data_IF_215093373491
#
_entry.id   IF_215093373491
#
_cell.length_a   1.000
_cell.length_b   1.000
_cell.length_c   1.000
_cell.angle_alpha   90.00
_cell.angle_beta   90.00
_cell.angle_gamma   90.00
#
_symmetry.space_group_name_H-M   'P 1'
#
loop_
_entity.id
_entity.type
_entity.pdbx_description
1 polymer ?
#
# COMPACT_ATOMS: atom_id res chain seq x y z
N UNK A 1 27.18 10.44 2.02
CA UNK A 1 26.91 11.50 0.40
C UNK A 1 25.28 10.75 0.39
N UNK A 2 24.43 11.64 0.44
CA UNK A 2 22.85 11.15 -0.01
C UNK A 2 22.42 11.91 -1.31
N UNK A 3 21.41 11.00 -2.01
CA UNK A 3 20.44 11.32 -3.12
C UNK A 3 19.64 11.60 -2.60
N UNK A 4 18.21 12.89 -3.14
CA UNK A 4 17.10 13.00 -2.56
C UNK A 4 16.34 12.73 -4.09
N UNK A 5 15.12 12.30 -3.97
CA UNK A 5 14.08 12.00 -5.35
C UNK A 5 12.70 12.55 -4.62
N UNK A 6 12.42 13.43 -5.46
CA UNK A 6 10.90 14.44 -5.36
C UNK A 6 10.14 13.93 -6.77
N UNK A 7 9.31 13.24 -6.71
CA UNK A 7 8.06 13.40 -7.87
C UNK A 7 6.88 13.51 -7.13
N UNK A 8 6.00 14.37 -8.30
CA UNK A 8 4.45 14.83 -7.58
C UNK A 8 3.68 13.56 -7.98
N UNK A 9 3.14 13.04 -7.14
CA UNK A 9 2.07 11.37 -7.29
C UNK A 9 1.02 11.56 -7.93
N UNK A 10 0.68 12.80 -8.37
CA UNK A 10 -0.20 13.16 -9.90
C UNK A 10 0.86 12.66 -11.08
N UNK A 11 1.55 12.36 -11.08
CA UNK A 11 2.41 11.93 -12.22
C UNK A 11 2.83 10.71 -11.88
N UNK A 12 3.36 10.33 -10.70
CA UNK A 12 3.55 8.85 -10.79
C UNK A 12 3.62 7.86 -9.57
N UNK A 13 3.21 7.05 -9.67
CA UNK A 13 3.45 6.05 -8.59
C UNK A 13 4.86 5.69 -7.90
N UNK A 14 4.95 4.87 -6.91
CA UNK A 14 5.99 4.39 -6.43
C UNK A 14 6.95 3.66 -7.92
N UNK A 15 6.19 2.87 -8.40
CA UNK A 15 6.66 1.74 -9.37
C UNK A 15 7.09 2.52 -10.42
N UNK A 16 6.27 3.57 -10.63
CA UNK A 16 7.03 4.39 -11.88
C UNK A 16 8.31 5.18 -11.69
N UNK A 17 8.00 5.29 -10.27
CA UNK A 17 9.53 6.07 -9.48
C UNK A 17 10.61 5.17 -9.59
N UNK A 18 10.74 4.08 -8.98
CA UNK A 18 11.40 3.05 -9.52
C UNK A 18 11.92 2.56 -10.47
N UNK A 19 11.19 2.45 -11.54
CA UNK A 19 11.48 2.48 -13.15
C UNK A 19 12.55 3.81 -13.38
N UNK A 20 12.11 4.81 -12.91
CA UNK A 20 12.77 6.03 -13.13
C UNK A 20 14.31 6.43 -12.87
N UNK A 21 14.19 5.36 -11.40
CA UNK A 21 15.67 5.44 -10.65
C UNK A 21 16.26 4.39 -10.81
N UNK A 22 15.96 3.24 -11.62
CA UNK A 22 16.83 2.25 -12.14
C UNK A 22 17.24 2.64 -13.21
N UNK A 23 16.41 3.26 -14.56
CA UNK A 23 16.69 3.97 -15.51
C UNK A 23 18.12 5.08 -15.61
N UNK A 24 17.83 5.52 -14.59
CA UNK A 24 18.66 6.68 -14.32
C UNK A 24 20.53 5.93 -13.59
N UNK A 25 20.31 4.81 -12.84
CA UNK A 25 21.10 4.71 -12.44
C UNK A 25 21.93 3.85 -13.77
N UNK A 26 21.35 3.59 -14.11
CA UNK A 26 21.91 2.37 -15.44
C UNK A 26 22.62 3.47 -16.75
N UNK A 27 21.44 4.92 -16.85
CA UNK A 27 22.42 5.92 -18.02
C UNK A 27 23.85 5.90 -17.11
N UNK A 28 23.83 6.43 -15.99
CA UNK A 28 24.98 6.66 -14.72
C UNK A 28 25.85 5.73 -15.06
N UNK A 29 26.20 4.30 -15.49
CA UNK A 29 26.77 3.57 -15.47
C UNK A 29 27.01 2.58 -16.79
N UNK A 30 26.48 3.52 -17.99
CA UNK A 30 26.36 3.02 -19.74
C UNK A 30 26.09 1.71 -19.71
N UNK A 31 24.79 1.33 -18.69
CA UNK A 31 24.43 -0.44 -18.96
C UNK A 31 23.27 -0.03 -20.13
N UNK A 32 23.60 0.06 -21.18
CA UNK A 32 22.33 -0.41 -22.18
C UNK A 32 21.60 -1.12 -22.52
N UNK A 33 22.10 -2.54 -21.75
CA UNK A 33 21.13 -3.44 -21.72
C UNK A 33 19.67 -3.13 -20.52
N UNK A 34 20.05 -2.74 -19.48
CA UNK A 34 19.23 -2.40 -18.51
C UNK A 34 18.38 -1.05 -18.96
N UNK A 35 19.22 -0.40 -19.43
CA UNK A 35 18.18 1.34 -19.90
C UNK A 35 17.41 0.54 -21.22
N UNK A 36 17.16 -0.15 -22.26
CA UNK A 36 16.40 -1.05 -23.28
C UNK A 36 15.26 -1.27 -22.51
N UNK A 37 15.47 -2.23 -21.37
CA UNK A 37 14.63 -2.88 -20.89
C UNK A 37 13.69 -1.93 -19.84
N UNK A 38 13.96 -1.08 -19.11
CA UNK A 38 13.32 0.27 -18.48
C UNK A 38 13.02 1.47 -18.81
N UNK A 39 12.83 1.58 -20.45
CA UNK A 39 12.27 2.48 -21.28
C UNK A 39 10.59 2.35 -20.61
N UNK A 40 10.64 3.69 -20.44
CA UNK A 40 9.00 3.74 -19.97
C UNK A 40 8.45 4.38 -21.18
N UNK A 41 6.64 3.41 -20.95
CA UNK A 41 5.19 3.57 -22.31
C UNK A 41 4.93 4.44 -21.53
N UNK A 42 4.14 5.59 -22.45
CA UNK A 42 3.40 6.57 -21.97
C UNK A 42 1.79 6.69 -22.62
N UNK A 43 1.53 5.59 -22.50
CA UNK A 43 -0.03 5.30 -22.86
C UNK A 43 -0.93 5.25 -22.08
N UNK A 44 -1.10 5.90 -20.70
CA UNK A 44 -2.07 6.15 -19.76
C UNK A 44 -3.26 6.61 -20.43
N UNK A 45 -2.98 7.90 -21.37
CA UNK A 45 -4.49 8.51 -21.77
C UNK A 45 -5.34 7.52 -22.61
N UNK A 46 -4.46 6.48 -23.71
CA UNK A 46 -5.37 5.96 -24.64
C UNK A 46 -6.03 4.62 -23.83
N UNK A 47 -5.16 3.96 -22.81
CA UNK A 47 -6.04 3.16 -22.19
C UNK A 47 -7.01 3.84 -21.04
N UNK A 48 -6.77 4.86 -20.75
CA UNK A 48 -7.62 4.64 -19.57
C UNK A 48 -8.27 6.29 -20.55
N UNK A 49 -9.63 6.55 -20.60
CA UNK A 49 -9.90 7.92 -21.23
C UNK A 49 -10.29 8.34 -19.74
N UNK A 50 -9.97 9.76 -19.68
CA UNK A 50 -10.39 10.99 -18.60
C UNK A 50 -12.04 10.09 -17.94
N UNK A 51 -11.69 9.85 -16.42
CA UNK A 51 -13.55 10.36 -16.34
C UNK A 51 -13.79 11.40 -16.12
N UNK A 52 -15.49 12.11 -15.51
CA UNK A 52 -15.97 12.42 -15.16
C UNK A 52 -15.20 13.06 -13.81
N UNK A 53 -14.36 14.03 -13.59
CA UNK A 53 -13.27 14.04 -12.70
C UNK A 53 -14.07 14.88 -11.70
N UNK A 54 -15.67 15.59 -12.14
CA UNK A 54 -16.66 15.91 -11.23
C UNK A 54 -17.19 15.24 -10.15
N UNK A 55 -17.53 13.52 -10.88
CA UNK A 55 -18.28 12.80 -10.24
C UNK A 55 -17.53 12.26 -9.37
N UNK A 56 -15.96 11.90 -8.53
CA UNK A 56 -15.48 11.36 -8.06
C UNK A 56 -14.72 11.64 -6.99
N UNK A 57 -14.27 13.25 -7.39
CA UNK A 57 -13.42 13.94 -6.02
C UNK A 57 -14.47 15.05 -5.75
N UNK A 58 -15.28 15.21 -4.60
CA UNK A 58 -15.93 16.65 -4.30
C UNK A 58 -15.13 17.27 -3.49
N UNK A 59 -14.72 18.18 -4.09
CA UNK A 59 -14.00 19.37 -3.19
C UNK A 59 -14.43 19.65 -2.04
N UNK A 60 -13.72 19.49 -1.32
CA UNK A 60 -13.58 19.99 0.22
C UNK A 60 -13.32 19.29 1.59
N UNK A 61 -12.33 18.37 1.23
CA UNK A 61 -11.70 17.83 2.22
C UNK A 61 -10.93 18.95 2.92
N UNK A 62 -11.04 19.04 4.02
CA UNK A 62 -10.11 19.92 4.99
C UNK A 62 -8.29 19.61 4.86
N UNK A 63 -7.50 20.36 4.97
CA UNK A 63 -6.19 19.79 5.07
C UNK A 63 -6.10 19.27 6.27
N UNK A 64 -5.42 17.81 6.14
CA UNK A 64 -5.07 17.54 7.77
C UNK A 64 -4.50 18.62 8.31
N UNK A 65 -4.70 19.00 9.79
CA UNK A 65 -4.43 19.53 10.43
C UNK A 65 -3.33 19.52 10.83
N UNK A 66 -1.94 20.52 11.15
CA UNK A 66 -0.99 19.90 11.86
C UNK A 66 -0.74 19.29 12.53
N UNK A 67 0.04 18.07 12.40
CA UNK A 67 0.34 17.08 14.04
C UNK A 67 1.86 17.01 14.29
N UNK A 68 2.63 17.31 15.09
CA UNK A 68 3.63 17.07 15.78
C UNK A 68 3.95 15.17 15.48
N UNK A 69 4.59 14.81 14.28
CA UNK A 69 4.62 13.45 14.44
C UNK A 69 5.94 13.20 14.24
N UNK A 70 6.18 12.03 15.24
CA UNK A 70 7.74 11.26 15.06
C UNK A 70 7.80 9.79 14.19
N UNK A 71 8.39 9.70 13.22
CA UNK A 71 8.85 9.20 12.35
C UNK A 71 9.74 7.42 13.26
N UNK A 72 9.53 6.54 13.40
CA UNK A 72 10.14 5.24 13.77
C UNK A 72 10.49 4.42 12.58
N UNK A 73 11.61 3.69 12.84
CA UNK A 73 12.08 2.33 11.73
C UNK A 73 12.00 0.88 12.50
N UNK A 74 10.89 0.58 12.44
CA UNK A 74 11.38 -1.12 12.93
C UNK A 74 11.34 -1.97 11.69
N UNK A 75 12.52 -2.81 12.27
CA UNK A 75 13.27 -3.92 11.50
C UNK A 75 12.19 -5.19 11.58
N UNK A 76 11.85 -6.04 10.56
CA UNK A 76 11.49 -7.63 10.98
C UNK A 76 12.19 -8.27 10.30
N UNK A 77 13.46 -9.33 10.74
CA UNK A 77 14.20 -10.14 10.47
C UNK A 77 13.30 -11.51 9.64
N UNK A 78 13.85 -12.40 9.29
CA UNK A 78 13.58 -13.20 9.14
C UNK A 78 12.82 -14.49 9.64
N UNK A 79 13.42 -14.60 11.03
CA UNK A 79 12.65 -15.46 12.09
C UNK A 79 11.65 -14.41 12.62
N UNK A 80 11.42 -12.92 12.82
CA UNK A 80 10.61 -12.31 13.25
C UNK A 80 8.92 -12.39 11.90
N UNK A 81 9.29 -12.52 10.75
CA UNK A 81 8.63 -12.49 9.88
C UNK A 81 8.06 -14.00 9.75
N UNK A 82 9.10 -14.91 10.22
CA UNK A 82 8.41 -16.24 10.27
C UNK A 82 7.17 -16.39 11.33
N UNK A 83 7.44 -15.89 12.79
CA UNK A 83 6.85 -15.90 13.37
C UNK A 83 5.80 -15.23 13.29
N UNK A 84 5.07 -13.97 12.60
CA UNK A 84 4.40 -13.27 12.22
C UNK A 84 3.67 -13.76 11.51
N UNK A 85 3.92 -14.88 10.38
CA UNK A 85 3.23 -15.16 9.15
C UNK A 85 2.75 -16.49 9.56
N UNK A 86 3.54 -17.52 10.45
CA UNK A 86 2.79 -18.35 11.65
C UNK A 86 1.27 -17.72 12.43
N UNK A 87 1.59 -16.79 13.19
CA UNK A 87 0.58 -16.17 14.11
C UNK A 87 -0.71 -16.01 13.28
N UNK A 88 -0.28 -15.18 11.65
CA UNK A 88 -1.74 -15.03 11.13
C UNK A 88 -2.18 -16.20 9.86
N UNK A 89 -1.82 -17.60 9.94
CA UNK A 89 -2.11 -18.47 9.42
C UNK A 89 -3.29 -19.03 10.30
N UNK A 90 -4.26 -19.72 9.66
CA UNK A 90 -5.22 -20.47 10.17
C UNK A 90 -6.04 -20.94 8.56
N UNK A 91 -7.06 -21.76 8.84
CA UNK A 91 -8.00 -22.90 8.12
C UNK A 91 -8.10 -22.16 6.79
N UNK A 92 -8.38 -21.02 6.96
CA UNK A 92 -8.97 -20.30 5.28
C UNK A 92 -7.62 -19.48 4.78
N UNK A 93 -6.45 -19.41 5.81
CA UNK A 93 -5.27 -18.83 5.10
C UNK A 93 -3.77 -19.25 5.82
N UNK A 94 -3.46 -20.90 5.26
CA UNK A 94 -2.59 -21.36 5.40
C UNK A 94 -0.88 -20.80 5.47
N UNK A 95 -0.63 -20.16 4.63
CA UNK A 95 0.08 -19.12 4.03
C UNK A 95 -0.25 -18.26 3.68
N UNK A 96 -0.30 -17.06 4.88
CA UNK A 96 0.36 -15.69 4.85
C UNK A 96 1.09 -14.97 4.00
N UNK A 97 1.16 -13.71 3.35
CA UNK A 97 2.24 -13.39 3.06
C UNK A 97 3.02 -13.08 3.60
N UNK A 98 4.42 -12.04 3.90
CA UNK A 98 5.03 -11.12 4.52
C UNK A 98 4.47 -9.51 4.70
N UNK A 99 3.46 -8.95 3.52
CA UNK A 99 2.63 -8.29 3.74
C UNK A 99 1.53 -7.95 4.28
N UNK A 100 0.80 -9.10 4.02
CA UNK A 100 -0.07 -9.43 4.60
C UNK A 100 -0.03 -10.04 6.39
N UNK A 101 0.99 -10.29 6.77
CA UNK A 101 1.28 -10.83 8.17
C UNK A 101 1.56 -9.44 8.64
N UNK A 102 2.99 -8.67 8.27
CA UNK A 102 3.05 -7.76 8.52
C UNK A 102 1.99 -6.31 9.10
N UNK A 103 1.08 -6.07 8.06
CA UNK A 103 0.03 -5.19 8.13
C UNK A 103 -0.72 -5.98 9.40
N UNK A 104 -1.00 -6.87 9.11
CA UNK A 104 -2.10 -7.32 10.26
C UNK A 104 -1.54 -7.06 11.78
N UNK A 105 -0.29 -7.22 11.79
CA UNK A 105 0.41 -6.70 12.81
C UNK A 105 0.56 -5.71 13.32
N UNK A 106 1.19 -4.85 12.08
CA UNK A 106 0.92 -2.92 12.34
C UNK A 106 -0.69 -2.55 12.77
N UNK A 107 -1.87 -3.19 12.10
CA UNK A 107 -2.83 -2.33 11.59
C UNK A 107 -3.69 -2.88 13.81
N UNK A 108 -3.22 -4.15 14.38
CA UNK A 108 -3.51 -4.89 15.62
C UNK A 108 -3.00 -3.92 16.51
N UNK A 109 -2.01 -3.43 16.43
CA UNK A 109 -0.88 -2.61 17.41
C UNK A 109 -1.74 -1.53 17.41
N UNK A 110 -1.60 -0.74 16.29
CA UNK A 110 -2.82 0.52 16.09
C UNK A 110 -4.03 0.81 16.82
N UNK A 111 -4.62 -0.28 16.53
CA UNK A 111 -6.05 -0.67 16.97
C UNK A 111 -6.08 -0.60 18.49
N UNK A 112 -4.79 -1.27 18.89
CA UNK A 112 -4.43 -1.20 20.29
C UNK A 112 -4.17 -0.09 21.35
N UNK A 113 -3.42 0.37 20.36
CA UNK A 113 -3.18 1.87 20.89
C UNK A 113 -3.85 2.96 21.28
N UNK A 114 -4.51 2.83 20.02
CA UNK A 114 -5.84 4.06 19.92
C UNK A 114 -6.58 3.40 21.51
N UNK A 115 -7.30 2.47 21.43
CA UNK A 115 -7.79 1.79 22.71
C UNK A 115 -7.31 2.17 24.09
N UNK A 116 -6.00 1.85 23.70
CA UNK A 116 -5.49 2.00 25.55
C UNK A 116 -5.30 3.74 26.22
N UNK A 117 -5.68 4.69 24.64
CA UNK A 117 -5.55 6.09 25.58
C UNK A 117 -7.12 6.81 26.00
N UNK A 118 -8.02 5.45 26.51
CA UNK A 118 -9.59 6.18 26.84
C UNK A 118 -9.85 7.29 25.28
N UNK A 119 -9.30 7.14 24.70
CA UNK A 119 -9.93 8.77 23.52
C UNK A 119 -11.58 7.99 23.10
N UNK A 120 -11.43 6.28 23.44
CA UNK A 120 -13.28 5.87 22.65
C UNK A 120 -14.13 6.53 23.64
N UNK A 121 -14.45 7.01 25.14
CA UNK A 121 -15.26 7.40 25.83
C UNK A 121 -16.93 6.22 25.89
N UNK A 122 -16.48 5.31 25.38
CA UNK A 122 -17.70 3.83 24.88
C UNK A 122 -18.21 3.51 23.64
N UNK A 123 -17.42 4.96 22.79
CA UNK A 123 -18.12 4.41 21.39
C UNK A 123 -17.72 3.58 20.66
N UNK A 124 -18.28 2.69 19.82
CA UNK A 124 -18.03 2.00 18.39
C UNK A 124 -17.05 3.00 17.35
N UNK A 125 -15.73 2.23 16.97
CA UNK A 125 -15.13 2.90 16.24
C UNK A 125 -14.90 1.74 15.51
N UNK A 126 -14.92 2.63 13.47
CA UNK A 126 -14.44 1.30 12.20
C UNK A 126 -13.43 1.58 12.54
N UNK A 127 -12.03 0.95 12.38
CA UNK A 127 -10.43 0.71 11.91
C UNK A 127 -10.74 0.34 10.53
N UNK A 128 -9.68 1.30 9.90
CA UNK A 128 -9.71 1.03 8.30
C UNK A 128 -8.47 0.78 8.18
N UNK A 129 -8.01 -0.10 7.47
CA UNK A 129 -6.51 -0.69 6.73
C UNK A 129 -6.21 -0.17 5.24
N UNK A 130 -5.91 0.51 4.81
CA UNK A 130 -5.86 0.98 3.23
C UNK A 130 -4.67 0.43 2.29
N UNK A 131 -4.50 -0.26 1.31
CA UNK A 131 -3.44 -0.77 0.68
C UNK A 131 -3.31 -0.21 -0.43
N UNK A 132 -2.80 0.28 -1.13
CA UNK A 132 -1.75 0.34 -2.78
C UNK A 132 -1.78 -0.90 -3.32
N UNK A 133 -2.57 -0.94 -4.33
CA UNK A 133 -2.35 -2.25 -5.11
C UNK A 133 -1.76 -2.18 -6.25
N UNK A 134 -0.40 -2.49 -6.75
CA UNK A 134 -0.43 -2.16 -8.40
C UNK A 134 -1.23 -3.23 -9.36
N UNK A 135 -1.95 -2.17 -10.00
CA UNK A 135 -2.99 -2.77 -10.84
C UNK A 135 -2.33 -3.31 -12.45
N UNK A 136 -1.27 -3.15 -12.46
CA UNK A 136 -0.26 -3.44 -13.73
C UNK A 136 -0.53 -5.28 -14.09
N UNK A 137 -0.09 -5.76 -13.01
CA UNK A 137 -0.46 -6.94 -13.23
C UNK A 137 -1.68 -7.55 -13.30
N UNK A 138 -3.00 -7.02 -13.20
CA UNK A 138 -4.23 -6.74 -12.80
C UNK A 138 -5.23 -6.48 -14.00
N UNK A 139 -4.55 -5.52 -14.86
CA UNK A 139 -5.27 -5.31 -15.58
C UNK A 139 -5.48 -6.58 -16.77
N UNK A 140 -6.38 -6.45 -17.42
CA UNK A 140 -6.50 -7.24 -18.91
C UNK A 140 -7.01 -6.33 -19.99
N UNK A 141 -5.80 -6.59 -20.88
CA UNK A 141 -4.69 -7.05 -20.88
C UNK A 141 -3.79 -6.70 -19.86
N UNK A 142 -3.07 -7.11 -19.31
CA UNK A 142 -2.07 -6.93 -18.23
C UNK A 142 -0.97 -5.70 -18.58
N UNK A 143 -0.88 -4.58 -17.86
CA UNK A 143 0.14 -3.30 -18.79
C UNK A 143 1.58 -4.04 -18.20
N UNK A 144 2.91 -2.95 -19.07
CA UNK A 144 3.48 -3.51 -19.07
C UNK A 144 4.23 -2.95 -17.87
N UNK A 145 5.13 -3.78 -17.30
CA UNK A 145 6.07 -3.36 -16.09
C UNK A 145 6.55 -1.51 -16.42
N UNK A 146 6.79 -1.56 -17.14
CA UNK A 146 7.52 -0.33 -17.73
C UNK A 146 6.36 1.04 -18.09
N UNK A 147 4.98 0.66 -17.63
CA UNK A 147 3.96 1.47 -17.72
C UNK A 147 4.00 2.81 -16.72
N UNK A 148 4.48 4.14 -17.28
CA UNK A 148 4.38 5.02 -16.42
C UNK A 148 3.38 5.95 -16.05
N UNK A 149 2.88 6.43 -15.24
CA UNK A 149 1.77 7.00 -14.42
C UNK A 149 1.35 6.34 -13.23
N UNK A 150 0.11 6.79 -12.86
CA UNK A 150 -0.26 6.26 -11.39
C UNK A 150 -1.00 4.91 -12.12
N UNK A 151 -0.89 3.05 -11.82
CA UNK A 151 -1.45 2.18 -11.58
C UNK A 151 -1.46 1.62 -10.48
N UNK A 152 -2.55 2.41 -9.76
CA UNK A 152 -2.79 1.78 -8.24
C UNK A 152 -4.65 2.00 -7.76
N UNK A 153 -4.62 0.50 -7.25
CA UNK A 153 -6.21 0.99 -7.20
C UNK A 153 -6.06 0.86 -5.09
N UNK A 154 -6.59 1.07 -4.76
CA UNK A 154 -7.20 1.45 -3.50
C UNK A 154 -7.94 -0.29 -2.55
N UNK A 155 -6.97 -0.96 -2.08
CA UNK A 155 -7.56 -2.19 -0.93
C UNK A 155 -8.49 -1.75 0.27
N UNK A 156 -9.34 -1.31 0.84
CA UNK A 156 -9.89 -1.28 2.04
C UNK A 156 -10.05 -2.90 2.67
N UNK A 157 -9.90 -2.48 3.88
CA UNK A 157 -10.56 -3.88 5.05
C UNK A 157 -10.71 -3.02 5.87
N UNK A 158 -11.79 -3.77 6.46
CA UNK A 158 -12.93 -2.77 7.91
C UNK A 158 -12.60 -4.06 8.95
N UNK A 159 -12.92 -3.06 10.54
CA UNK A 159 -13.38 -4.08 11.26
C UNK A 159 -13.21 -2.94 12.59
N UNK A 160 -14.36 -3.21 12.94
CA UNK A 160 -15.28 -2.92 14.29
C UNK A 160 -14.73 -3.04 15.83
N UNK A 161 -14.17 -3.01 16.90
CA UNK A 161 -14.22 -3.28 18.34
C UNK A 161 -15.08 -3.18 19.19
N UNK A 162 -16.13 -4.34 18.91
CA UNK A 162 -17.47 -4.22 19.50
C UNK A 162 -17.26 -4.75 20.98
N UNK A 163 -15.75 -5.69 20.93
CA UNK A 163 -15.58 -5.91 22.42
C UNK A 163 -13.96 -6.51 22.76
N UNK A 164 -13.64 -6.98 21.77
CA UNK A 164 -12.48 -8.00 22.05
C UNK A 164 -11.30 -7.50 21.28
N UNK A 165 -10.07 -7.64 21.44
CA UNK A 165 -8.62 -7.36 20.63
C UNK A 165 -8.73 -8.48 19.46
N UNK A 166 -8.92 -7.85 18.58
CA UNK A 166 -8.84 -8.70 16.87
C UNK A 166 -7.91 -9.53 16.51
N UNK A 167 -7.74 -10.80 16.44
CA UNK A 167 -6.93 -11.43 15.90
C UNK A 167 -6.11 -11.27 14.94
N UNK A 168 -4.62 -12.28 14.66
CA UNK A 168 -3.30 -11.73 13.20
C UNK A 168 -4.31 -12.32 12.58
N UNK A 169 -5.08 -13.38 12.92
CA UNK A 169 -5.74 -14.11 11.07
C UNK A 169 -6.57 -13.58 10.89
N UNK A 170 -7.93 -12.91 11.47
CA UNK A 170 -9.01 -12.37 11.32
C UNK A 170 -8.86 -11.27 10.48
N UNK A 171 -7.59 -10.42 10.68
CA UNK A 171 -7.42 -8.98 10.36
C UNK A 171 -6.73 -9.55 8.94
N UNK A 172 -5.77 -10.85 8.78
CA UNK A 172 -4.93 -10.93 7.68
C UNK A 172 -6.15 -11.33 6.50
N UNK A 173 -7.45 -11.92 7.00
CA UNK A 173 -8.31 -12.00 5.88
C UNK A 173 -9.00 -11.27 5.43
N UNK A 174 -9.18 -10.35 6.15
CA UNK A 174 -9.85 -9.34 5.88
C UNK A 174 -8.85 -8.58 5.08
N UNK A 175 -7.41 -8.45 5.44
CA UNK A 175 -6.47 -7.42 4.15
C UNK A 175 -6.89 -8.20 3.20
N UNK A 176 -6.67 -9.27 3.36
CA UNK A 176 -6.34 -10.81 1.67
C UNK A 176 -8.10 -10.30 1.01
N UNK A 177 -8.97 -10.75 1.70
CA UNK A 177 -10.33 -9.74 0.77
C UNK A 177 -10.40 -9.11 0.13
N UNK A 178 -9.88 -7.34 0.83
CA UNK A 178 -9.96 -6.32 0.66
C UNK A 178 -8.70 -6.33 -0.60
N UNK A 179 -7.73 -7.06 -0.47
CA UNK A 179 -6.52 -6.61 -1.78
C UNK A 179 -7.01 -7.80 -3.27
N UNK A 180 -7.97 -9.01 -2.75
CA UNK A 180 -8.37 -9.75 -3.81
C UNK A 180 -9.75 -9.33 -4.77
N UNK A 181 -9.96 -8.33 -4.00
CA UNK A 181 -11.33 -7.68 -4.87
C UNK A 181 -10.58 -6.66 -6.04
N UNK A 182 -9.19 -6.20 -6.01
CA UNK A 182 -8.81 -4.98 -6.98
C UNK A 182 -7.94 -5.99 -7.21
#
# INVERSE_FOLDING_TARGET
MAIGVYVSHRVADAMSLVTFINAWAAACRGDAKTIAVTQPTFDLASRFPPPDFFKYFPSGAPPPTPQKLVTKRFVFNEQKLAALRKAASGTMMEKPTRVEAVSAFIWRHFIKAVRSEDKLNGEERVFAAAHAVDIRPRASPPLPNQFFGNAVAQALAMTTTAETEPDYYELAIKLRDGIKKN
#
